data_IF_432246428490
#
_entry.id   IF_432246428490
#
_cell.length_a   1.000
_cell.length_b   1.000
_cell.length_c   1.000
_cell.angle_alpha   90.00
_cell.angle_beta   90.00
_cell.angle_gamma   90.00
#
_symmetry.space_group_name_H-M   'P 1'
#
loop_
_entity.id
_entity.type
_entity.pdbx_description
1 polymer ?
#
# COMPACT_ATOMS: atom_id res chain seq x y z
N UNK A 1 -2.23 -6.45 10.92
CA UNK A 1 -1.97 -5.65 12.04
C UNK A 1 -0.73 -5.22 12.48
N UNK A 2 0.11 -6.81 13.15
CA UNK A 2 1.35 -6.80 13.39
C UNK A 2 2.38 -5.62 12.90
N UNK A 3 2.06 -5.30 11.88
CA UNK A 3 3.16 -4.50 10.83
C UNK A 3 3.07 -2.99 11.59
N UNK A 4 1.89 -2.38 11.12
CA UNK A 4 1.08 -1.35 11.75
C UNK A 4 1.30 -0.97 13.22
N UNK A 5 0.79 -1.88 13.98
CA UNK A 5 1.52 -2.33 15.17
C UNK A 5 3.00 -0.87 15.61
N UNK A 6 4.24 -1.84 14.97
CA UNK A 6 4.96 -1.34 15.02
C UNK A 6 5.41 -0.24 14.33
N UNK A 7 4.94 0.21 13.34
CA UNK A 7 4.88 1.63 12.80
C UNK A 7 4.80 3.12 13.98
N UNK A 8 3.51 2.62 14.52
CA UNK A 8 2.71 3.32 15.80
C UNK A 8 3.95 3.56 16.84
N UNK A 9 4.93 2.11 17.33
CA UNK A 9 5.64 2.20 18.55
C UNK A 9 6.46 2.58 18.58
N UNK A 10 7.20 2.59 17.00
CA UNK A 10 8.53 3.56 16.47
C UNK A 10 8.21 4.86 16.34
N UNK A 11 6.81 5.58 16.03
CA UNK A 11 6.58 6.72 16.36
C UNK A 11 6.15 7.18 15.40
N UNK A 12 6.86 6.23 13.86
CA UNK A 12 6.24 7.14 12.82
C UNK A 12 4.97 7.40 12.41
N UNK A 13 4.27 7.09 13.14
CA UNK A 13 2.88 7.57 13.49
C UNK A 13 2.50 7.86 14.87
N UNK A 14 2.30 9.07 15.65
CA UNK A 14 1.64 9.43 16.94
C UNK A 14 0.67 8.71 17.43
N UNK A 15 0.55 7.29 18.22
CA UNK A 15 -0.54 6.76 18.79
C UNK A 15 -1.32 7.63 19.56
N UNK A 16 -1.33 8.78 20.42
CA UNK A 16 -2.26 9.69 20.62
C UNK A 16 -3.27 10.20 19.98
N UNK A 17 -2.72 10.40 18.94
CA UNK A 17 -3.80 11.65 17.77
C UNK A 17 -3.97 10.21 16.75
N UNK A 18 -3.61 8.87 16.91
CA UNK A 18 -4.28 7.40 15.77
C UNK A 18 -5.03 6.54 16.48
N UNK A 19 -6.31 6.32 15.48
CA UNK A 19 -7.11 5.57 15.99
C UNK A 19 -6.80 4.49 14.50
N UNK A 20 -7.01 3.26 15.01
CA UNK A 20 -6.74 2.08 14.01
C UNK A 20 -7.54 1.16 14.35
N UNK A 21 -8.41 1.03 13.20
CA UNK A 21 -9.62 0.48 12.72
C UNK A 21 -9.58 -0.73 11.78
N UNK A 22 -10.11 -2.18 11.74
CA UNK A 22 -10.43 -2.84 10.65
C UNK A 22 -11.70 -2.31 9.60
N UNK A 23 -11.49 -1.72 8.93
CA UNK A 23 -12.09 -1.99 7.98
C UNK A 23 -12.80 -3.16 7.07
N UNK A 24 -14.09 -3.75 7.70
CA UNK A 24 -14.50 -5.12 7.41
C UNK A 24 -14.79 -5.60 5.32
N UNK A 25 -14.89 -4.40 4.77
CA UNK A 25 -15.39 -4.53 3.18
C UNK A 25 -14.39 -5.59 2.82
N UNK A 26 -14.76 -6.79 2.04
CA UNK A 26 -13.83 -6.69 0.70
C UNK A 26 -13.75 -5.88 -0.46
N UNK A 27 -11.82 -6.44 -0.47
CA UNK A 27 -11.30 -5.56 -1.63
C UNK A 27 -11.90 -6.10 -3.04
N UNK A 28 -12.00 -5.49 -3.92
CA UNK A 28 -12.54 -5.64 -5.34
C UNK A 28 -11.36 -5.29 -6.02
N UNK A 29 -10.42 -4.26 -5.86
CA UNK A 29 -9.86 -4.02 -6.88
C UNK A 29 -10.02 -3.55 -8.05
N UNK A 30 -11.28 -2.83 -7.80
CA UNK A 30 -11.90 -2.10 -8.65
C UNK A 30 -11.46 -0.69 -8.86
N UNK A 31 -10.47 0.09 -8.84
CA UNK A 31 -9.94 0.82 -8.95
C UNK A 31 -10.85 2.62 -8.71
N UNK A 32 -11.22 3.71 -9.78
CA UNK A 32 -12.04 4.62 -9.53
C UNK A 32 -12.98 4.24 -8.98
N UNK A 33 -13.80 3.22 -9.50
CA UNK A 33 -15.10 3.15 -9.12
C UNK A 33 -15.07 2.31 -7.37
N UNK A 34 -14.46 1.85 -6.83
CA UNK A 34 -13.92 1.22 -5.62
C UNK A 34 -13.65 2.70 -4.67
N UNK A 35 -12.67 3.33 -5.15
CA UNK A 35 -12.40 4.48 -4.12
C UNK A 35 -13.83 5.41 -3.69
N UNK A 36 -14.60 5.24 -4.66
CA UNK A 36 -15.66 6.22 -4.00
C UNK A 36 -16.13 5.49 -3.09
N UNK A 37 -16.43 3.84 -2.88
CA UNK A 37 -16.95 2.97 -1.60
C UNK A 37 -16.30 3.09 -0.72
N UNK A 38 -14.84 3.25 -0.64
CA UNK A 38 -14.04 3.81 0.49
C UNK A 38 -13.93 4.81 0.92
N UNK A 39 -14.19 5.80 0.33
CA UNK A 39 -14.42 7.23 0.71
C UNK A 39 -15.89 7.59 1.37
N UNK A 40 -16.77 7.12 1.11
CA UNK A 40 -18.02 6.91 1.18
C UNK A 40 -18.28 5.83 2.32
N UNK A 41 -17.55 4.80 2.79
CA UNK A 41 -17.74 4.07 4.33
C UNK A 41 -16.87 4.60 5.32
N UNK A 42 -15.54 6.12 4.75
CA UNK A 42 -15.58 6.64 5.88
C UNK A 42 -16.02 8.00 6.26
N UNK A 43 -16.76 8.49 4.91
CA UNK A 43 -18.24 9.60 5.55
C UNK A 43 -18.70 8.82 6.68
N UNK A 44 -19.16 7.71 6.42
CA UNK A 44 -20.32 6.79 7.41
C UNK A 44 -19.88 6.87 8.66
N UNK A 45 -18.41 6.95 8.49
CA UNK A 45 -17.60 6.50 9.82
C UNK A 45 -17.24 7.66 10.93
N UNK A 46 -17.52 8.96 10.35
CA UNK A 46 -17.30 10.23 10.97
C UNK A 46 -15.75 11.33 10.28
N UNK A 47 -15.46 10.28 9.37
CA UNK A 47 -14.36 10.89 8.37
C UNK A 47 -14.84 12.49 7.98
N UNK A 48 -14.08 13.51 8.02
CA UNK A 48 -14.26 14.70 7.51
C UNK A 48 -13.36 14.97 6.29
N UNK A 49 -12.03 14.44 6.40
CA UNK A 49 -11.01 14.28 5.34
C UNK A 49 -10.82 13.28 4.69
N UNK A 50 -10.09 12.61 3.61
CA UNK A 50 -10.12 11.62 2.99
C UNK A 50 -9.04 11.64 2.28
N UNK A 51 -7.74 11.03 2.65
CA UNK A 51 -6.17 10.76 1.60
C UNK A 51 -6.25 10.04 0.62
N UNK A 52 -5.82 10.21 -0.37
CA UNK A 52 -5.94 9.60 -1.34
C UNK A 52 -4.80 10.22 -2.41
N UNK A 53 -3.97 8.49 -2.72
CA UNK A 53 -3.09 8.48 -3.87
C UNK A 53 -2.74 8.46 -4.88
N UNK A 54 -1.59 8.17 -5.88
CA UNK A 54 -2.27 7.52 -6.99
C UNK A 54 -2.39 5.96 -6.88
N UNK A 55 -3.57 5.71 -8.09
CA UNK A 55 -3.95 4.45 -8.81
C UNK A 55 -4.44 3.69 -7.14
N UNK A 56 -5.38 4.44 -6.37
CA UNK A 56 -6.09 3.77 -4.78
C UNK A 56 -7.27 2.55 -5.67
N UNK A 57 -7.00 1.55 -4.73
CA UNK A 57 -7.91 0.54 -5.15
C UNK A 57 -7.11 -0.07 -6.97
N UNK A 58 -6.36 0.28 -7.27
CA UNK A 58 -5.90 -0.85 -8.14
C UNK A 58 -4.92 -2.08 -8.46
N UNK A 59 -4.96 -2.39 -9.23
CA UNK A 59 -3.73 -3.39 -9.47
C UNK A 59 -3.28 -3.89 -10.93
N UNK A 60 -2.33 -4.37 -11.47
CA UNK A 60 -1.91 -4.40 -12.76
C UNK A 60 -2.59 -5.31 -13.40
N UNK A 61 -2.77 -5.31 -14.36
CA UNK A 61 -3.40 -6.15 -15.49
C UNK A 61 -3.49 -7.53 -15.48
N UNK A 62 -4.12 -8.95 -15.23
CA UNK A 62 -4.28 -9.97 -15.15
C UNK A 62 -2.96 -10.67 -16.79
N UNK A 63 -3.00 -10.19 -17.50
CA UNK A 63 -2.55 -10.41 -18.54
C UNK A 63 -2.08 -9.67 -18.98
N UNK A 64 -1.67 -8.37 -19.45
CA UNK A 64 -1.38 -7.45 -20.01
C UNK A 64 -0.09 -6.78 -18.67
N UNK A 65 0.71 -6.32 -19.36
CA UNK A 65 2.19 -5.87 -19.13
C UNK A 65 1.77 -3.83 -18.18
N UNK A 66 0.34 -3.96 -18.10
CA UNK A 66 -0.16 -2.69 -17.76
C UNK A 66 -0.88 -2.12 -16.25
N UNK A 67 -0.99 -1.18 -15.73
CA UNK A 67 -1.78 -1.24 -14.80
C UNK A 67 -3.34 -1.34 -15.12
N UNK A 68 -3.90 -2.02 -14.81
CA UNK A 68 -5.74 -2.10 -14.94
C UNK A 68 -6.10 -0.58 -15.22
N UNK A 69 -5.83 0.44 -13.88
CA UNK A 69 -6.74 2.01 -14.46
C UNK A 69 -5.35 2.75 -14.64
N UNK A 70 -5.98 4.14 -15.07
CA UNK A 70 -5.17 5.14 -15.12
C UNK A 70 -4.95 5.42 -13.57
N UNK A 71 -3.64 5.66 -13.24
CA UNK A 71 -3.05 6.18 -12.10
C UNK A 71 -3.47 7.34 -11.28
N UNK A 72 -4.16 8.24 -12.05
CA UNK A 72 -4.66 9.49 -11.40
C UNK A 72 -6.18 9.69 -11.34
N UNK A 73 -7.06 8.78 -12.46
CA UNK A 73 -8.44 8.11 -12.64
C UNK A 73 -9.15 8.36 -11.04
N UNK A 74 -8.74 7.81 -10.11
CA UNK A 74 -9.22 7.81 -8.83
C UNK A 74 -9.44 8.82 -8.04
N UNK A 75 -8.07 10.04 -8.09
CA UNK A 75 -8.28 11.17 -7.33
C UNK A 75 -9.52 12.02 -8.17
N UNK A 76 -8.92 11.94 -9.81
CA UNK A 76 -9.94 12.74 -10.88
C UNK A 76 -11.92 12.67 -10.27
N UNK A 77 -11.97 11.01 -10.21
CA UNK A 77 -12.98 10.43 -10.49
C UNK A 77 -13.81 11.09 -8.92
N UNK A 78 -12.94 10.72 -7.50
CA UNK A 78 -13.67 11.12 -6.48
C UNK A 78 -13.57 12.51 -5.99
N UNK A 79 -13.08 13.48 -6.66
CA UNK A 79 -13.56 14.83 -6.93
C UNK A 79 -14.59 15.30 -7.79
N UNK A 80 -15.14 14.54 -8.12
CA UNK A 80 -16.41 15.08 -9.25
C UNK A 80 -17.34 13.69 -8.64
N UNK A 81 -17.00 12.86 -8.07
CA UNK A 81 -18.21 11.97 -7.39
C UNK A 81 -19.34 12.84 -6.92
N UNK A 82 -20.60 12.62 -7.12
CA UNK A 82 -21.97 12.79 -6.19
C UNK A 82 -21.69 12.11 -4.90
N UNK A 83 -22.48 12.75 -4.21
CA UNK A 83 -22.91 12.56 -2.92
C UNK A 83 -21.36 12.69 -1.93
N UNK A 84 -19.96 12.82 -2.17
CA UNK A 84 -19.54 12.92 -1.47
C UNK A 84 -18.33 14.35 -1.05
N UNK A 85 -19.60 15.16 -1.35
CA UNK A 85 -19.21 16.77 -1.77
C UNK A 85 -18.68 17.51 -0.16
N UNK A 86 -19.67 16.70 0.84
CA UNK A 86 -19.06 17.21 2.35
C UNK A 86 -17.52 16.30 3.09
N UNK A 87 -17.04 15.76 1.84
CA UNK A 87 -15.42 14.90 2.28
C UNK A 87 -14.38 15.89 1.45
N UNK A 88 -13.87 16.23 2.10
CA UNK A 88 -12.40 17.13 2.04
C UNK A 88 -11.38 15.64 1.20
N UNK A 89 -11.57 16.14 -0.22
CA UNK A 89 -10.38 15.14 -0.71
C UNK A 89 -9.27 15.49 -0.38
N UNK A 90 -8.56 14.98 0.11
CA UNK A 90 -6.63 15.12 -0.11
C UNK A 90 -5.84 14.88 -1.17
N UNK A 91 -5.79 14.54 -2.22
CA UNK A 91 -4.88 14.12 -3.34
C UNK A 91 -3.41 14.96 -3.07
N UNK A 92 -2.82 13.10 -3.10
CA UNK A 92 -1.37 13.34 -2.95
C UNK A 92 -0.73 13.00 -4.45
N UNK A 93 0.39 13.36 -4.61
CA UNK A 93 1.46 12.35 -5.72
C UNK A 93 2.15 11.66 -5.27
N UNK A 94 2.63 10.17 -6.36
CA UNK A 94 3.50 9.58 -5.63
C UNK A 94 4.56 9.79 -4.99
N UNK A 95 4.34 8.91 -4.10
CA UNK A 95 5.99 9.17 -3.04
C UNK A 95 6.87 8.09 -3.24
N UNK A 96 8.07 8.63 -3.39
CA UNK A 96 8.89 7.30 -3.61
C UNK A 96 10.36 7.64 -2.67
N UNK A 97 11.36 6.64 -2.65
CA UNK A 97 12.29 6.74 -1.55
C UNK A 97 13.45 7.55 -2.53
N UNK A 98 13.80 9.05 -2.26
CA UNK A 98 14.73 9.82 -2.70
C UNK A 98 16.04 9.32 -2.06
N UNK A 99 16.75 8.59 -3.25
CA UNK A 99 18.15 8.58 -2.41
C UNK A 99 18.78 9.88 -2.09
N UNK A 100 18.82 11.02 -2.63
CA UNK A 100 19.58 12.13 -2.34
C UNK A 100 19.64 12.27 -1.17
N UNK A 101 17.81 12.76 -0.63
CA UNK A 101 17.69 12.81 1.00
C UNK A 101 17.83 11.68 1.92
N UNK A 102 17.52 10.73 1.42
CA UNK A 102 17.47 9.22 2.18
C UNK A 102 16.54 9.22 2.79
N UNK A 103 15.13 9.60 2.55
CA UNK A 103 14.05 9.85 3.51
C UNK A 103 12.65 9.37 1.73
N UNK A 104 11.61 8.91 2.30
CA UNK A 104 10.40 9.49 1.37
C UNK A 104 10.30 10.59 1.70
N UNK A 105 9.78 11.11 -0.45
CA UNK A 105 9.73 12.30 -0.57
C UNK A 105 8.49 11.68 -1.75
N UNK A 106 7.90 13.19 -2.17
CA UNK A 106 7.38 13.09 -3.29
C UNK A 106 8.01 12.91 -4.79
N UNK A 107 7.70 12.52 -5.59
CA UNK A 107 8.09 11.81 -6.66
C UNK A 107 8.50 12.98 -7.97
N UNK A 108 9.65 13.42 -8.51
CA UNK A 108 9.93 14.88 -8.87
C UNK A 108 10.51 14.32 -10.84
N UNK A 109 9.47 14.40 -11.34
CA UNK A 109 10.02 13.99 -12.98
C UNK A 109 11.69 14.11 -13.21
N UNK A 110 11.49 15.83 -13.33
CA UNK A 110 12.51 16.22 -13.89
C UNK A 110 14.23 15.86 -13.01
N UNK A 111 13.74 15.00 -11.36
CA UNK A 111 15.04 14.34 -10.91
C UNK A 111 14.91 12.88 -10.80
N UNK A 112 14.12 12.36 -12.08
CA UNK A 112 13.27 10.76 -11.71
C UNK A 112 14.29 9.46 -10.79
N UNK A 113 15.69 9.75 -11.69
CA UNK A 113 16.97 9.06 -11.48
C UNK A 113 17.16 8.69 -9.96
N UNK A 114 16.64 10.08 -9.00
CA UNK A 114 17.24 9.81 -7.49
C UNK A 114 16.03 9.04 -6.89
N UNK A 115 15.11 8.70 -7.51
CA UNK A 115 14.37 8.16 -6.90
C UNK A 115 14.02 6.61 -6.85
N UNK A 116 13.69 6.05 -6.06
CA UNK A 116 13.60 4.54 -6.22
C UNK A 116 12.41 3.67 -5.75
N UNK A 117 11.49 3.29 -6.64
CA UNK A 117 10.52 2.50 -6.57
C UNK A 117 10.69 1.48 -6.22
N UNK A 118 10.24 0.62 -5.07
CA UNK A 118 9.98 -0.28 -3.97
C UNK A 118 8.79 -0.80 -4.12
N UNK A 119 8.53 -1.97 -5.21
CA UNK A 119 7.11 -2.64 -5.02
C UNK A 119 7.21 -3.54 -4.10
N UNK A 120 6.14 -4.33 -3.91
CA UNK A 120 5.68 -5.40 -2.93
C UNK A 120 6.34 -6.96 -3.26
N UNK A 121 7.08 -6.79 -4.89
CA UNK A 121 7.97 -7.74 -5.35
C UNK A 121 8.92 -8.04 -5.07
N UNK A 122 9.23 -6.26 -4.79
CA UNK A 122 11.14 -6.06 -4.84
C UNK A 122 10.96 -5.85 -3.06
N UNK A 123 10.02 -6.18 -2.22
CA UNK A 123 10.28 -5.94 -0.75
C UNK A 123 10.23 -7.54 -0.54
N UNK A 124 9.48 -8.33 -1.33
CA UNK A 124 9.66 -9.83 -0.99
C UNK A 124 10.99 -10.06 -1.49
N UNK A 125 11.43 -9.68 -2.59
CA UNK A 125 13.19 -10.35 -3.00
C UNK A 125 14.00 -9.89 -1.73
N UNK A 126 13.57 -8.57 -1.81
CA UNK A 126 14.53 -8.12 -0.29
C UNK A 126 14.65 -9.04 1.00
N UNK A 127 13.55 -9.01 1.02
CA UNK A 127 13.43 -10.00 2.35
C UNK A 127 13.68 -11.62 2.38
N UNK A 128 13.57 -12.21 1.29
CA UNK A 128 13.85 -13.62 0.80
C UNK A 128 15.58 -13.41 0.78
N UNK A 129 16.14 -12.76 0.45
CA UNK A 129 17.40 -12.39 0.47
C UNK A 129 18.31 -12.24 1.94
N UNK A 130 17.30 -11.80 2.54
CA UNK A 130 17.72 -11.26 3.74
C UNK A 130 18.52 -9.90 4.01
N UNK A 131 17.94 -9.40 2.55
CA UNK A 131 18.27 -7.61 2.53
C UNK A 131 17.54 -6.66 3.04
N UNK A 132 17.69 -5.49 3.58
CA UNK A 132 16.83 -4.02 4.21
C UNK A 132 16.68 -3.16 2.59
N UNK A 133 15.64 -2.92 2.91
CA UNK A 133 15.20 -1.50 2.19
C UNK A 133 16.05 -0.33 2.27
N UNK A 134 16.36 0.73 1.92
CA UNK A 134 17.18 1.73 2.26
C UNK A 134 16.74 2.35 3.30
N UNK A 135 17.36 2.36 4.57
CA UNK A 135 17.29 3.41 5.68
C UNK A 135 16.41 4.31 5.42
N UNK A 136 15.10 4.69 6.39
CA UNK A 136 14.10 5.92 6.11
C UNK A 136 13.24 5.01 4.66
N UNK A 137 12.58 3.89 4.43
CA UNK A 137 11.66 3.14 3.73
C UNK A 137 10.94 3.07 4.45
N UNK A 138 10.81 2.23 5.42
CA UNK A 138 9.97 1.46 6.40
C UNK A 138 10.91 1.96 7.97
N UNK A 139 9.98 1.62 8.92
CA UNK A 139 10.43 1.53 10.47
C UNK A 139 11.04 -0.06 10.62
N UNK A 140 12.42 0.18 11.34
CA UNK A 140 13.11 -1.19 11.27
C UNK A 140 12.17 -2.21 11.79
N UNK A 141 11.33 -1.92 12.54
CA UNK A 141 10.26 -3.14 13.85
C UNK A 141 9.12 -3.66 12.76
N UNK A 142 8.52 -2.81 11.91
CA UNK A 142 7.89 -2.94 10.80
C UNK A 142 8.70 -3.50 9.43
N UNK A 143 9.57 -3.82 9.21
CA UNK A 143 10.21 -3.96 8.33
C UNK A 143 10.76 -5.76 8.95
N UNK A 144 11.02 -6.26 10.49
CA UNK A 144 11.25 -6.93 10.45
C UNK A 144 9.90 -8.02 10.42
N UNK A 145 8.32 -7.43 10.75
CA UNK A 145 7.29 -7.94 10.73
C UNK A 145 7.43 -8.94 9.22
N UNK A 146 7.90 -8.12 7.94
CA UNK A 146 7.80 -8.14 6.89
C UNK A 146 8.62 -9.49 6.87
N UNK A 147 9.77 -9.26 6.99
CA UNK A 147 10.78 -10.63 6.98
C UNK A 147 10.30 -11.70 7.65
N UNK A 148 9.67 -11.89 8.80
CA UNK A 148 8.94 -13.01 9.39
C UNK A 148 7.82 -13.48 8.73
N UNK A 149 6.78 -12.81 7.87
CA UNK A 149 5.96 -13.30 7.42
C UNK A 149 6.70 -13.75 5.98
N UNK A 150 7.26 -13.20 5.23
CA UNK A 150 7.94 -13.84 3.75
C UNK A 150 8.50 -15.14 4.34
N UNK A 151 9.55 -15.70 5.57
CA UNK A 151 10.13 -16.38 5.87
C UNK A 151 9.14 -17.37 6.06
N UNK A 152 7.68 -17.28 6.41
CA UNK A 152 6.82 -18.54 7.35
C UNK A 152 6.18 -18.60 5.73
N UNK A 153 6.07 -18.01 5.05
CA UNK A 153 5.65 -18.36 3.27
C UNK A 153 6.71 -19.72 2.59
N UNK A 154 8.22 -19.40 3.05
CA UNK A 154 9.25 -19.97 1.85
C UNK A 154 8.91 -21.35 2.85
N UNK A 155 9.03 -21.56 4.12
CA UNK A 155 8.64 -22.55 4.99
C UNK A 155 7.46 -23.38 4.57
N UNK A 156 5.89 -22.93 4.46
CA UNK A 156 5.04 -23.29 3.94
C UNK A 156 5.05 -24.07 2.96
N UNK A 157 5.73 -23.30 1.43
CA UNK A 157 6.40 -23.66 0.08
C UNK A 157 6.78 -24.94 -0.28
N UNK A 158 7.40 -25.07 0.93
CA UNK A 158 8.71 -26.13 1.23
C UNK A 158 7.90 -27.50 1.76
N UNK A 159 7.17 -27.44 2.62
CA UNK A 159 5.78 -28.43 3.44
C UNK A 159 4.62 -28.72 2.02
N UNK A 160 4.42 -27.69 1.55
CA UNK A 160 3.44 -27.97 0.20
C UNK A 160 3.58 -29.19 -0.76
N UNK A 161 5.11 -29.22 -0.95
CA UNK A 161 4.82 -30.11 -2.08
C UNK A 161 5.18 -31.69 -1.80
N UNK A 162 4.62 -31.91 -0.74
CA UNK A 162 4.31 -33.76 -0.34
C UNK A 162 2.35 -33.92 -0.77
N UNK A 163 1.78 -33.14 -1.32
CA UNK A 163 0.64 -33.50 -1.29
C UNK A 163 0.45 -34.53 -2.90
N UNK A 164 0.70 -35.88 -2.47
CA UNK A 164 0.01 -36.70 -3.54
C UNK A 164 -0.98 -36.17 -4.43
N UNK A 165 -1.36 -36.12 -5.90
CA UNK A 165 -2.49 -35.94 -6.73
C UNK A 165 -3.47 -37.10 -5.96
N UNK A 166 -5.10 -36.16 -5.90
CA UNK A 166 -6.20 -37.74 -5.43
C UNK A 166 -6.50 -37.85 -7.03
N UNK A 167 -6.56 -39.12 -6.88
CA UNK A 167 -7.00 -39.87 -8.57
C UNK A 167 -8.52 -39.43 -8.24
N UNK A 168 -8.93 -39.56 -9.79
CA UNK A 168 -10.15 -38.96 -10.07
C UNK A 168 -10.83 -40.34 -10.26
#
# INVERSE_FOLDING_TARGET
MKQHEKVLEEGVLNPESTVVAIFPSPMHYAGPTEVQWHAKARINAGANFYIVGRDPAGMSHPTEKRDLYDADHGKKVLSMAPGLERLNILPFKVAAYDTKQKKMDFFDPSRKDDFLFISGTKMRTLAKNRENPPDGFMCPGGWKVLVEYYDSLTAAEGSSKQREPVAA
#
